data_IF_928009286530
#
_entry.id   IF_928009286530
#
_cell.length_a   1.000
_cell.length_b   1.000
_cell.length_c   1.000
_cell.angle_alpha   90.00
_cell.angle_beta   90.00
_cell.angle_gamma   90.00
#
_symmetry.space_group_name_H-M   'P 1'
#
loop_
_entity.id
_entity.type
_entity.pdbx_description
1 polymer ?
#
# COMPACT_ATOMS: atom_id res chain seq x y z
N UNK A 1 12.27 3.06 19.02
CA UNK A 1 10.63 3.52 18.63
C UNK A 1 9.74 2.03 18.89
N UNK A 2 8.40 2.73 19.30
CA UNK A 2 7.73 1.87 19.67
C UNK A 2 7.36 1.03 17.61
N UNK A 3 7.90 -0.24 17.46
CA UNK A 3 7.41 -0.59 15.96
C UNK A 3 6.22 -0.86 15.25
N UNK A 4 5.15 -0.24 16.24
CA UNK A 4 3.86 -0.90 15.56
C UNK A 4 3.05 1.13 15.40
N UNK A 5 4.03 1.92 15.83
CA UNK A 5 3.84 3.32 15.65
C UNK A 5 4.85 3.78 14.11
N UNK A 6 4.22 4.58 13.39
CA UNK A 6 5.15 5.18 11.96
C UNK A 6 6.27 6.16 12.74
N UNK A 7 7.24 5.93 12.10
CA UNK A 7 8.22 7.20 12.14
C UNK A 7 8.78 7.37 11.36
N UNK A 8 8.71 9.09 10.60
CA UNK A 8 9.42 9.39 9.89
C UNK A 8 10.97 9.97 10.22
N UNK A 9 11.96 9.78 9.61
CA UNK A 9 13.24 10.07 10.00
C UNK A 9 13.83 9.95 8.56
N UNK A 10 14.24 11.28 8.05
CA UNK A 10 15.47 11.15 7.64
C UNK A 10 14.65 10.91 5.77
N UNK A 11 13.54 11.41 5.54
CA UNK A 11 13.13 11.21 4.44
C UNK A 11 12.41 9.12 4.34
N UNK A 12 12.89 8.14 5.35
CA UNK A 12 12.28 7.30 5.54
C UNK A 12 11.65 6.57 6.43
N UNK A 13 10.48 5.94 6.35
CA UNK A 13 9.56 5.68 7.06
C UNK A 13 9.52 3.64 7.57
N UNK A 14 9.66 4.20 9.06
CA UNK A 14 10.46 3.10 9.96
C UNK A 14 8.99 2.52 10.65
N UNK A 15 8.50 1.44 10.35
CA UNK A 15 7.94 0.91 11.57
C UNK A 15 7.42 -0.77 10.90
N UNK A 16 6.93 -1.78 11.96
CA UNK A 16 6.75 -3.06 11.52
C UNK A 16 5.37 -3.15 10.42
N UNK A 17 5.65 -4.02 8.87
CA UNK A 17 5.05 -3.75 8.33
C UNK A 17 5.24 -2.67 7.05
N UNK A 18 5.76 -2.18 7.06
CA UNK A 18 5.98 -0.46 5.98
C UNK A 18 6.56 -1.66 4.78
N UNK A 19 8.01 -1.72 4.62
CA UNK A 19 8.27 -2.34 3.47
C UNK A 19 7.82 -3.76 3.09
N UNK A 20 7.29 -4.77 4.34
CA UNK A 20 6.53 -5.79 3.90
C UNK A 20 5.77 -6.15 4.70
N UNK A 21 3.94 -6.02 4.05
CA UNK A 21 3.79 -5.89 2.84
C UNK A 21 2.71 -4.62 3.19
N UNK A 22 2.60 -3.58 4.30
CA UNK A 22 1.36 -2.86 4.08
C UNK A 22 1.62 -1.42 3.17
N UNK A 23 3.09 -0.76 2.64
CA UNK A 23 3.24 -0.23 2.03
C UNK A 23 2.66 -0.65 0.59
N UNK A 24 2.90 -1.76 0.24
CA UNK A 24 2.61 -2.53 -0.93
C UNK A 24 1.17 -2.40 -1.21
N UNK A 25 0.29 -2.62 0.23
CA UNK A 25 -1.21 -2.60 -0.13
C UNK A 25 -1.63 -1.43 -0.19
N UNK A 26 -1.59 -0.62 0.09
CA UNK A 26 -1.48 0.80 0.47
C UNK A 26 -1.57 1.28 -1.07
N UNK A 27 -0.62 1.29 -1.65
CA UNK A 27 -0.11 1.39 -3.11
C UNK A 27 -1.30 0.83 -4.08
N UNK A 28 -1.46 -0.57 -4.36
CA UNK A 28 -2.24 -1.56 -4.75
C UNK A 28 -3.48 -0.65 -4.41
N UNK A 29 -4.34 -0.26 -3.40
CA UNK A 29 -5.35 0.62 -3.56
C UNK A 29 -5.42 1.66 -4.08
N UNK A 30 -4.24 2.45 -3.89
CA UNK A 30 -4.60 3.81 -4.36
C UNK A 30 -4.27 3.39 -6.09
N UNK A 31 -3.74 2.88 -6.75
CA UNK A 31 -3.74 2.02 -8.02
C UNK A 31 -5.31 1.73 -8.66
N UNK A 32 -5.62 1.12 -7.84
CA UNK A 32 -7.36 0.69 -7.95
C UNK A 32 -8.35 1.64 -8.14
N UNK A 33 -8.06 2.21 -7.29
CA UNK A 33 -8.28 4.07 -6.84
C UNK A 33 -8.85 4.34 -8.33
N UNK A 34 -7.31 5.01 -8.40
CA UNK A 34 -7.35 5.37 -10.37
C UNK A 34 -7.61 5.11 -11.44
N UNK A 35 -8.33 3.58 -11.29
CA UNK A 35 -9.32 3.20 -12.24
C UNK A 35 -10.62 2.53 -12.19
N UNK A 36 -10.75 3.43 -10.99
CA UNK A 36 -12.29 2.91 -10.62
C UNK A 36 -13.55 3.01 -11.38
N UNK A 37 -13.33 3.69 -12.28
CA UNK A 37 -14.44 4.33 -13.23
C UNK A 37 -13.96 4.63 -14.46
N UNK A 38 -12.80 3.54 -14.81
CA UNK A 38 -12.49 3.37 -16.29
C UNK A 38 -12.82 1.90 -16.63
N UNK A 39 -13.22 1.28 -17.67
CA UNK A 39 -13.22 0.14 -18.30
C UNK A 39 -12.24 -0.43 -18.33
N UNK A 40 -11.54 -1.54 -18.16
CA UNK A 40 -10.61 -2.43 -18.08
C UNK A 40 -10.86 -3.29 -18.96
N UNK A 41 -9.50 -3.74 -19.88
CA UNK A 41 -9.63 -4.83 -20.70
C UNK A 41 -10.12 -5.80 -19.87
N UNK A 42 -9.58 -6.10 -18.84
CA UNK A 42 -9.66 -7.35 -17.98
C UNK A 42 -10.01 -6.84 -16.77
N UNK A 43 -10.54 -7.43 -16.00
CA UNK A 43 -10.81 -7.44 -13.96
C UNK A 43 -9.79 -7.20 -13.53
N UNK A 44 -9.15 -6.22 -12.41
CA UNK A 44 -8.68 -6.38 -11.31
C UNK A 44 -8.89 -7.18 -10.27
N UNK A 45 -8.11 -8.43 -10.07
CA UNK A 45 -7.62 -8.50 -8.88
C UNK A 45 -6.96 -8.47 -7.45
N UNK A 46 -7.54 -8.22 -6.31
CA UNK A 46 -6.37 -7.69 -5.33
C UNK A 46 -6.87 -9.00 -4.43
N UNK A 47 -5.74 -9.80 -3.78
CA UNK A 47 -5.71 -10.80 -3.26
C UNK A 47 -4.76 -10.73 -1.96
N UNK A 48 -5.21 -11.23 -1.24
CA UNK A 48 -4.29 -10.81 0.09
C UNK A 48 -4.23 -12.16 1.15
N UNK A 49 -3.40 -12.24 2.08
CA UNK A 49 -3.44 -13.46 2.81
C UNK A 49 -2.88 -12.47 4.45
#
# INVERSE_FOLDING_TARGET
>A
SDPFALLEKDGRYYGRGTADMKSFIAQALLAAEAVRHKTLRVPLHLVFT
#
